data_IF_820071260335
#
_entry.id   IF_820071260335
#
_cell.length_a   1.000
_cell.length_b   1.000
_cell.length_c   1.000
_cell.angle_alpha   90.00
_cell.angle_beta   90.00
_cell.angle_gamma   90.00
#
_symmetry.space_group_name_H-M   'P 1'
#
loop_
_entity.id
_entity.type
_entity.pdbx_description
1 polymer ?
#
# COMPACT_ATOMS: atom_id res chain seq x y z
N UNK A 1 14.78 -42.51 -21.23
CA UNK A 1 14.88 -41.90 -22.02
C UNK A 1 13.92 -40.57 -22.35
N UNK A 2 14.57 -39.40 -21.51
CA UNK A 2 13.82 -38.16 -21.40
C UNK A 2 13.18 -37.89 -22.64
N UNK A 3 11.61 -38.32 -22.69
CA UNK A 3 11.43 -37.51 -23.89
C UNK A 3 10.69 -35.66 -23.81
N UNK A 4 11.34 -35.75 -24.69
CA UNK A 4 12.02 -33.93 -25.03
C UNK A 4 10.03 -33.63 -25.44
N UNK A 5 9.00 -33.27 -24.81
CA UNK A 5 7.75 -32.80 -25.70
C UNK A 5 7.91 -31.56 -25.82
N UNK A 6 8.32 -31.08 -27.35
CA UNK A 6 9.06 -30.28 -27.96
C UNK A 6 7.43 -29.29 -28.47
N UNK A 7 7.05 -28.47 -27.46
CA UNK A 7 5.73 -27.42 -28.02
C UNK A 7 6.17 -26.44 -28.74
N UNK A 8 5.83 -26.46 -30.17
CA UNK A 8 6.21 -25.35 -30.93
C UNK A 8 4.62 -24.26 -31.01
N UNK A 9 4.37 -23.35 -30.01
CA UNK A 9 3.59 -22.62 -30.16
C UNK A 9 4.04 -21.10 -30.37
N UNK A 10 3.23 -20.29 -31.09
CA UNK A 10 3.27 -18.92 -31.25
C UNK A 10 3.82 -17.85 -29.76
N UNK A 11 4.86 -17.55 -30.18
CA UNK A 11 5.18 -16.94 -28.41
C UNK A 11 3.85 -15.44 -28.60
N UNK A 12 3.52 -15.75 -27.17
CA UNK A 12 2.47 -14.43 -26.80
C UNK A 12 3.05 -13.44 -26.38
N UNK A 13 2.51 -12.89 -27.92
CA UNK A 13 2.99 -11.25 -27.75
C UNK A 13 2.05 -9.97 -26.89
N UNK A 14 3.04 -9.30 -25.74
CA UNK A 14 1.55 -8.60 -25.00
C UNK A 14 2.15 -6.95 -25.29
N UNK A 15 1.21 -6.41 -25.60
CA UNK A 15 1.44 -5.07 -25.75
C UNK A 15 1.43 -4.60 -24.50
N UNK A 16 2.53 -3.67 -23.99
CA UNK A 16 2.55 -3.03 -21.92
C UNK A 16 1.62 -1.93 -22.25
N UNK A 17 1.39 -1.47 -23.13
CA UNK A 17 0.55 -0.10 -23.36
C UNK A 17 -1.11 -0.53 -23.15
N UNK A 18 -1.38 -1.42 -24.13
CA UNK A 18 -3.06 -1.95 -23.77
C UNK A 18 -3.11 -2.73 -22.72
N UNK A 19 -1.59 -3.19 -21.93
CA UNK A 19 -2.60 -4.08 -20.86
C UNK A 19 -2.43 -2.99 -19.91
N UNK A 20 -1.47 -1.73 -19.77
CA UNK A 20 -1.72 -0.36 -18.93
C UNK A 20 -3.51 0.09 -18.89
N UNK A 21 -4.06 0.14 -20.38
CA UNK A 21 -5.34 0.52 -20.32
C UNK A 21 -6.49 -0.31 -20.00
N UNK A 22 -6.00 -1.85 -20.20
CA UNK A 22 -7.18 -2.80 -19.42
C UNK A 22 -6.72 -3.07 -17.77
N UNK A 23 -5.21 -2.97 -17.30
CA UNK A 23 -5.60 -2.65 -15.65
C UNK A 23 -6.19 -1.42 -15.24
N UNK A 24 -6.52 -0.49 -15.85
CA UNK A 24 -6.96 1.60 -15.47
C UNK A 24 -8.64 0.91 -15.89
N UNK A 25 -9.14 -0.03 -16.23
CA UNK A 25 -10.01 -0.66 -16.66
C UNK A 25 -10.81 0.11 -17.50
N UNK A 26 -10.24 0.74 -18.56
CA UNK A 26 -11.30 0.95 -19.94
C UNK A 26 -12.25 0.03 -20.67
N UNK A 27 -12.43 0.28 -21.08
CA UNK A 27 -13.35 -0.76 -22.20
C UNK A 27 -12.26 -0.91 -23.69
N UNK A 28 -12.34 -1.53 -24.32
CA UNK A 28 -11.82 -2.07 -25.35
C UNK A 28 -11.93 -0.01 -26.77
N UNK A 29 -13.39 -0.06 -27.02
CA UNK A 29 -13.50 0.70 -27.34
C UNK A 29 -12.90 2.25 -26.78
N UNK A 30 -12.64 3.00 -25.66
CA UNK A 30 -12.59 3.86 -25.25
C UNK A 30 -10.52 4.06 -25.30
N UNK A 31 -10.27 2.46 -24.94
CA UNK A 31 -8.90 2.33 -25.41
C UNK A 31 -8.03 2.41 -26.15
N UNK A 32 -9.06 1.88 -27.20
CA UNK A 32 -8.93 2.41 -29.35
C UNK A 32 -8.59 3.90 -29.35
N UNK A 33 -9.61 4.37 -28.93
CA UNK A 33 -10.13 5.96 -28.96
C UNK A 33 -8.59 6.81 -28.28
N UNK A 34 -7.91 6.42 -27.38
CA UNK A 34 -7.03 6.47 -26.65
C UNK A 34 -5.68 6.02 -27.20
N UNK A 35 -5.32 5.32 -28.01
CA UNK A 35 -4.54 5.01 -29.23
C UNK A 35 -4.75 6.04 -30.26
N UNK A 36 -5.54 5.44 -30.30
CA UNK A 36 -5.65 6.55 -31.95
C UNK A 36 -5.21 8.06 -31.66
N UNK A 37 -5.52 8.50 -30.82
CA UNK A 37 -4.66 10.07 -30.00
C UNK A 37 -3.33 10.36 -30.10
N UNK A 38 -2.64 9.06 -30.13
CA UNK A 38 -1.43 8.87 -29.49
C UNK A 38 -0.62 8.73 -31.07
N UNK A 39 0.39 10.02 -31.35
CA UNK A 39 1.77 10.43 -31.96
C UNK A 39 2.31 9.32 -32.80
N UNK A 40 2.70 8.41 -31.93
CA UNK A 40 3.44 6.98 -32.23
C UNK A 40 3.19 6.65 -33.34
N UNK A 41 1.51 6.51 -33.79
CA UNK A 41 0.46 5.49 -33.91
C UNK A 41 -0.17 6.20 -35.38
N UNK A 42 -0.01 7.86 -35.44
CA UNK A 42 -0.15 8.65 -36.75
C UNK A 42 0.47 8.29 -38.11
N UNK A 43 2.19 7.40 -37.97
CA UNK A 43 2.71 7.33 -39.27
C UNK A 43 1.93 5.90 -39.39
N UNK A 44 1.70 5.14 -38.81
CA UNK A 44 0.45 3.64 -39.28
C UNK A 44 -0.36 3.84 -40.14
N UNK A 45 -1.26 4.98 -40.18
CA UNK A 45 -2.47 4.89 -40.96
C UNK A 45 -3.54 3.96 -40.55
N UNK A 46 -3.52 3.25 -39.12
CA UNK A 46 -4.24 2.56 -38.69
C UNK A 46 -5.92 3.12 -38.14
N UNK A 47 -6.80 2.63 -38.65
CA UNK A 47 -8.39 3.16 -38.14
C UNK A 47 -8.57 2.75 -37.20
N UNK A 48 -9.69 3.34 -36.51
CA UNK A 48 -10.06 2.98 -34.92
C UNK A 48 -10.53 1.37 -35.17
N UNK A 49 -11.04 1.17 -36.32
CA UNK A 49 -11.54 -0.44 -36.61
C UNK A 49 -10.55 -1.37 -36.04
N UNK A 50 -9.24 -1.27 -36.96
CA UNK A 50 -8.49 -1.95 -36.82
C UNK A 50 -7.93 -2.11 -35.32
N UNK A 51 -8.01 -0.60 -34.88
CA UNK A 51 -7.06 -0.62 -33.10
C UNK A 51 -7.96 -1.42 -32.27
N UNK A 52 -9.71 -0.88 -32.71
CA UNK A 52 -10.49 -1.76 -31.66
C UNK A 52 -10.14 -3.40 -31.90
N UNK A 53 -9.83 -3.81 -33.28
CA UNK A 53 -9.77 -5.57 -33.02
C UNK A 53 -8.72 -5.86 -32.72
N UNK A 54 -7.80 -5.22 -32.66
CA UNK A 54 -6.33 -5.32 -31.82
C UNK A 54 -6.03 -5.64 -30.54
N UNK A 55 -7.05 -4.33 -29.94
CA UNK A 55 -7.40 -4.10 -28.56
C UNK A 55 -8.34 -5.17 -27.62
N UNK A 56 -9.21 -5.51 -28.57
CA UNK A 56 -10.20 -6.78 -28.27
C UNK A 56 -9.14 -7.90 -28.37
N UNK A 57 -8.98 -8.40 -28.98
CA UNK A 57 -7.88 -9.87 -29.30
C UNK A 57 -6.96 -9.70 -28.08
N UNK A 58 -6.38 -8.59 -27.48
CA UNK A 58 -5.46 -8.14 -26.63
C UNK A 58 -6.01 -8.45 -24.87
N UNK A 59 -7.46 -7.58 -24.81
CA UNK A 59 -8.26 -7.79 -24.08
C UNK A 59 -8.67 -9.36 -23.59
N UNK A 60 -9.07 -10.11 -25.20
CA UNK A 60 -9.34 -11.24 -24.43
C UNK A 60 -8.41 -12.30 -23.90
N UNK A 61 -7.13 -12.32 -24.66
CA UNK A 61 -5.55 -12.68 -24.04
C UNK A 61 -5.44 -12.42 -22.45
N UNK A 62 -5.59 -10.75 -22.00
CA UNK A 62 -5.24 -10.43 -20.63
C UNK A 62 -6.55 -11.02 -19.86
N UNK A 63 -7.71 -10.81 -19.98
CA UNK A 63 -9.19 -12.02 -19.40
C UNK A 63 -8.64 -13.32 -18.96
N UNK A 64 -7.94 -14.54 -20.00
CA UNK A 64 -7.91 -15.22 -20.05
C UNK A 64 -6.30 -15.71 -19.07
N UNK A 65 -5.70 -14.86 -18.73
CA UNK A 65 -4.17 -14.58 -18.21
C UNK A 65 -4.73 -13.96 -16.50
N UNK A 66 -5.81 -13.34 -16.42
CA UNK A 66 -6.14 -13.00 -15.00
C UNK A 66 -5.99 -14.00 -13.91
N UNK A 67 -6.65 -14.79 -14.17
CA UNK A 67 -7.04 -16.57 -13.36
C UNK A 67 -5.57 -16.81 -12.85
N UNK A 68 -4.74 -16.52 -13.60
CA UNK A 68 -3.02 -16.88 -13.07
C UNK A 68 -2.34 -15.59 -12.72
N UNK A 69 -2.57 -14.46 -13.21
CA UNK A 69 -2.14 -13.39 -12.35
C UNK A 69 -2.33 -13.43 -10.96
N UNK A 70 -3.43 -13.61 -11.33
CA UNK A 70 -4.35 -14.41 -9.63
C UNK A 70 -3.21 -15.16 -8.55
N UNK A 71 -2.81 -15.59 -9.07
CA UNK A 71 -1.77 -17.09 -8.44
C UNK A 71 -0.45 -17.03 -9.26
N UNK A 72 0.44 -15.94 -8.87
CA UNK A 72 1.82 -16.19 -9.51
C UNK A 72 2.50 -17.60 -10.29
N UNK A 73 2.30 -18.57 -9.18
CA UNK A 73 3.22 -19.54 -9.54
C UNK A 73 2.41 -20.16 -10.38
N UNK A 74 1.34 -20.11 -10.78
CA UNK A 74 0.52 -20.37 -12.20
C UNK A 74 0.46 -20.06 -13.12
N UNK A 75 1.11 -18.70 -12.77
CA UNK A 75 1.59 -18.33 -14.73
C UNK A 75 3.03 -18.40 -14.94
N UNK A 76 3.95 -18.90 -13.86
CA UNK A 76 6.04 -19.30 -14.09
C UNK A 76 5.28 -21.02 -14.26
N UNK A 77 4.49 -21.50 -14.00
CA UNK A 77 4.29 -23.37 -14.45
C UNK A 77 3.43 -23.64 -15.39
N UNK A 78 2.91 -22.73 -16.34
CA UNK A 78 2.13 -23.24 -17.35
C UNK A 78 2.85 -23.04 -18.53
N UNK A 79 2.32 -24.01 -19.12
CA UNK A 79 2.54 -24.15 -20.82
C UNK A 79 1.76 -23.92 -21.75
N UNK A 80 0.66 -23.25 -21.42
CA UNK A 80 -0.36 -22.53 -22.81
C UNK A 80 0.29 -21.62 -23.42
N UNK A 81 0.82 -20.59 -22.82
CA UNK A 81 1.27 -19.36 -23.16
C UNK A 81 2.93 -19.07 -23.23
N UNK A 82 3.38 -18.74 -24.43
CA UNK A 82 4.83 -18.39 -24.78
C UNK A 82 5.38 -17.37 -24.13
N UNK A 83 5.43 -17.22 -22.78
CA UNK A 83 5.73 -15.55 -22.40
C UNK A 83 7.30 -15.88 -21.30
N UNK A 84 7.86 -15.19 -22.30
CA UNK A 84 9.10 -14.77 -21.29
C UNK A 84 9.45 -14.96 -20.04
N UNK A 85 10.49 -14.98 -19.18
CA UNK A 85 10.65 -14.22 -17.65
C UNK A 85 10.14 -12.95 -17.21
N UNK A 86 10.96 -12.26 -18.32
CA UNK A 86 11.05 -10.78 -17.65
C UNK A 86 9.24 -10.01 -18.28
N UNK A 87 8.93 -10.60 -18.97
CA UNK A 87 7.13 -10.21 -19.50
C UNK A 87 6.47 -10.69 -18.15
N UNK A 88 6.76 -12.26 -17.99
CA UNK A 88 5.97 -12.46 -16.88
C UNK A 88 6.05 -11.87 -15.37
N UNK A 89 7.48 -11.28 -15.08
CA UNK A 89 7.68 -10.44 -14.12
C UNK A 89 6.88 -9.21 -14.07
N UNK A 90 7.24 -8.69 -15.63
CA UNK A 90 6.33 -7.09 -15.57
C UNK A 90 4.55 -7.28 -15.55
N UNK A 91 4.20 -8.19 -15.96
CA UNK A 91 2.96 -8.73 -15.90
C UNK A 91 2.33 -8.25 -14.26
N UNK A 92 2.81 -9.18 -13.68
CA UNK A 92 2.68 -9.02 -11.85
C UNK A 92 2.70 -8.22 -11.28
N UNK A 93 3.88 -7.61 -12.11
CA UNK A 93 4.21 -6.27 -11.06
C UNK A 93 3.26 -5.12 -11.46
N UNK A 94 2.84 -4.82 -12.66
CA UNK A 94 1.83 -3.98 -13.15
C UNK A 94 0.44 -4.49 -12.58
N UNK A 95 -0.28 -6.19 -12.62
CA UNK A 95 -1.08 -6.76 -11.92
C UNK A 95 -1.37 -6.06 -10.53
N UNK A 96 -0.03 -6.26 -9.70
CA UNK A 96 -0.13 -5.76 -8.44
C UNK A 96 -0.03 -4.08 -8.00
N UNK A 97 0.60 -4.14 -8.95
CA UNK A 97 0.52 -2.07 -9.07
C UNK A 97 -0.98 -1.65 -8.86
N UNK A 98 -0.82 -0.59 -7.62
CA UNK A 98 -2.28 0.23 -7.15
C UNK A 98 -2.39 1.59 -7.21
N UNK A 99 -3.08 2.28 -7.04
CA UNK A 99 -3.39 3.74 -6.84
C UNK A 99 -3.14 4.13 -5.47
N UNK A 100 -2.48 5.05 -5.08
CA UNK A 100 -2.31 5.41 -3.74
C UNK A 100 -3.31 5.74 -3.19
N UNK A 101 -4.24 6.75 -3.95
CA UNK A 101 -5.58 7.03 -3.44
C UNK A 101 -6.86 6.63 -2.99
N UNK A 102 -6.45 5.26 -4.08
CA UNK A 102 -6.83 4.07 -3.82
C UNK A 102 -7.03 2.95 -2.67
N UNK A 103 -5.84 3.29 -2.69
CA UNK A 103 -5.09 2.28 -0.98
C UNK A 103 -5.56 3.29 0.35
N UNK A 104 -5.07 4.60 -0.20
CA UNK A 104 -5.66 5.36 0.92
C UNK A 104 -6.95 5.24 1.92
N UNK A 105 -8.04 4.95 0.33
CA UNK A 105 -9.30 4.80 1.05
C UNK A 105 -9.67 3.41 1.44
N UNK A 106 -8.47 2.82 1.06
CA UNK A 106 -8.94 0.88 1.18
C UNK A 106 -8.39 0.98 2.86
N UNK A 107 -7.92 1.31 2.87
CA UNK A 107 -6.89 1.10 4.40
C UNK A 107 -7.97 2.06 5.51
N UNK A 108 -8.23 1.50 6.87
CA UNK A 108 -9.02 2.12 7.63
C UNK A 108 -10.57 1.49 7.74
N UNK A 109 -10.52 0.55 6.78
CA UNK A 109 -11.73 -0.11 6.88
C UNK A 109 -11.45 -1.58 6.75
N UNK A 110 -12.54 -2.70 7.33
CA UNK A 110 -12.22 -3.82 7.51
C UNK A 110 -12.35 -4.49 6.17
N UNK A 111 -10.72 -5.07 5.38
CA UNK A 111 -10.86 -6.27 4.38
C UNK A 111 -11.44 -7.01 3.98
N UNK A 112 -12.45 -7.70 4.63
CA UNK A 112 -13.33 -8.54 5.03
C UNK A 112 -14.76 -8.67 4.39
N UNK A 113 -15.12 -6.55 4.28
CA UNK A 113 -16.67 -6.41 4.19
C UNK A 113 -16.92 -5.42 3.29
N UNK A 114 -15.88 -4.86 2.01
CA UNK A 114 -16.48 -4.21 1.18
C UNK A 114 -17.89 -4.43 0.39
N UNK A 115 -18.79 -3.73 0.11
CA UNK A 115 -19.49 -3.76 -0.30
C UNK A 115 -19.80 -3.09 -2.12
N UNK A 116 -20.37 -3.47 -2.62
CA UNK A 116 -19.87 -3.22 -4.23
C UNK A 116 -19.92 -2.05 -3.74
N UNK A 117 -21.17 -1.36 -3.31
CA UNK A 117 -21.18 0.29 -2.65
C UNK A 117 -20.39 0.87 -2.41
N UNK A 118 -19.33 0.12 -1.77
CA UNK A 118 -18.52 1.08 -1.19
C UNK A 118 -17.23 1.58 -1.73
N UNK A 119 -17.10 0.18 -3.29
CA UNK A 119 -16.18 0.81 -4.04
C UNK A 119 -16.68 1.37 -5.15
N UNK A 120 -17.56 1.88 -5.39
CA UNK A 120 -18.42 2.60 -6.30
C UNK A 120 -18.05 4.34 -5.67
N UNK A 121 -18.36 4.17 -4.55
CA UNK A 121 -17.73 5.42 -3.36
C UNK A 121 -16.54 5.74 -3.92
N UNK A 122 -15.87 5.34 -3.62
CA UNK A 122 -14.06 5.45 -4.13
C UNK A 122 -13.98 5.32 -5.57
N UNK A 123 -13.81 4.73 -6.42
CA UNK A 123 -14.49 5.37 -8.04
C UNK A 123 -14.51 6.65 -7.76
N UNK A 124 -15.84 7.12 -7.33
CA UNK A 124 -16.10 8.75 -7.24
C UNK A 124 -14.90 9.58 -7.07
N UNK A 125 -14.65 9.15 -5.54
CA UNK A 125 -13.86 9.55 -5.06
C UNK A 125 -12.12 10.29 -5.75
N UNK A 126 -12.06 9.15 -5.76
CA UNK A 126 -10.32 9.18 -6.13
C UNK A 126 -10.17 9.07 -8.45
N UNK A 127 -11.28 9.00 -8.85
CA UNK A 127 -11.86 9.15 -10.12
C UNK A 127 -11.10 7.85 -11.35
N UNK A 128 -10.94 7.23 -9.92
CA UNK A 128 -10.32 5.62 -10.47
C UNK A 128 -11.29 4.52 -11.39
N UNK A 129 -11.64 4.30 -12.71
CA UNK A 129 -12.39 3.28 -12.75
C UNK A 129 -12.64 2.34 -11.90
N UNK A 130 -13.81 1.77 -11.71
CA UNK A 130 -14.26 0.89 -10.53
C UNK A 130 -13.82 -0.51 -11.03
N UNK A 131 -13.70 -0.92 -12.05
CA UNK A 131 -13.15 -2.33 -12.72
C UNK A 131 -11.49 -2.13 -11.96
N UNK A 132 -10.54 -1.07 -12.00
CA UNK A 132 -9.61 -0.95 -11.17
C UNK A 132 -9.61 -0.60 -9.95
N UNK A 133 -10.51 -0.17 -9.45
CA UNK A 133 -10.42 -0.05 -8.00
C UNK A 133 -10.81 -1.43 -7.16
N UNK A 134 -11.93 -2.26 -7.97
CA UNK A 134 -11.97 -4.06 -7.59
C UNK A 134 -10.89 -4.47 -7.93
N UNK A 135 -10.23 -4.49 -8.97
CA UNK A 135 -8.67 -5.17 -9.18
C UNK A 135 -7.94 -5.28 -7.76
N UNK A 136 -7.56 -3.59 -7.63
CA UNK A 136 -6.62 -3.16 -6.50
C UNK A 136 -6.85 -3.70 -5.20
N UNK A 137 -8.15 -3.54 -4.24
CA UNK A 137 -8.61 -4.29 -3.30
C UNK A 137 -8.86 -5.90 -3.20
N UNK A 138 -8.80 -6.33 -4.34
CA UNK A 138 -9.23 -7.53 -4.43
C UNK A 138 -7.46 -8.87 -4.43
N UNK A 139 -6.62 -7.30 -4.79
CA UNK A 139 -5.13 -7.99 -4.77
C UNK A 139 -4.55 -7.50 -3.41
N UNK A 140 -5.00 -6.20 -2.88
CA UNK A 140 -5.01 -6.19 -1.42
C UNK A 140 -5.58 -7.39 -0.16
N UNK A 141 -6.77 -7.77 -0.89
CA UNK A 141 -6.91 -8.61 0.42
C UNK A 141 -6.61 -10.08 -0.11
N UNK A 142 -5.90 -10.58 -1.10
CA UNK A 142 -5.27 -11.94 -1.60
C UNK A 142 -3.85 -11.61 -0.50
N UNK A 143 -3.17 -10.82 -0.80
CA UNK A 143 -1.91 -10.73 -0.45
C UNK A 143 -2.27 -10.70 1.23
N UNK A 144 -2.76 -10.32 1.50
CA UNK A 144 -3.24 -9.84 3.31
C UNK A 144 -3.99 -11.49 3.79
N UNK A 145 -4.73 -12.03 3.02
CA UNK A 145 -5.11 -13.66 3.47
C UNK A 145 -3.58 -14.50 3.40
N UNK A 146 -2.98 -14.22 2.52
CA UNK A 146 -1.93 -15.46 1.96
C UNK A 146 -1.17 -15.66 3.10
N UNK A 147 -0.58 -13.56 3.53
CA UNK A 147 0.62 -13.59 4.63
C UNK A 147 0.32 -13.60 5.72
N UNK A 148 -0.46 -13.59 6.15
CA UNK A 148 -1.23 -13.32 7.79
C UNK A 148 -1.13 -14.87 8.25
N UNK A 149 -0.92 -16.02 7.68
CA UNK A 149 -0.87 -16.78 8.11
C UNK A 149 0.71 -17.53 7.69
N UNK A 150 1.24 -16.31 7.70
CA UNK A 150 3.14 -17.10 7.36
C UNK A 150 3.99 -16.35 8.03
N UNK A 151 4.91 -17.59 8.65
CA UNK A 151 5.76 -16.84 9.65
C UNK A 151 7.01 -16.20 8.80
N UNK A 152 8.31 -15.19 9.84
CA UNK A 152 9.22 -14.85 9.08
C UNK A 152 8.56 -13.53 8.51
N UNK A 153 9.82 -12.63 7.74
CA UNK A 153 10.05 -11.49 7.18
C UNK A 153 8.60 -11.15 5.98
N UNK A 154 7.83 -10.23 6.25
CA UNK A 154 6.52 -10.49 5.87
C UNK A 154 6.67 -9.57 4.27
N UNK A 155 8.11 -8.96 4.17
CA UNK A 155 8.52 -8.55 2.95
C UNK A 155 8.54 -9.67 1.92
N UNK A 156 9.54 -10.37 2.55
CA UNK A 156 9.95 -12.11 1.63
C UNK A 156 8.73 -12.42 1.51
N UNK A 157 7.82 -13.02 2.53
CA UNK A 157 6.52 -13.84 2.19
C UNK A 157 5.83 -13.21 1.23
N UNK A 158 6.02 -11.83 1.33
CA UNK A 158 4.79 -11.37 0.31
C UNK A 158 6.05 -10.92 -1.19
N UNK A 159 7.27 -11.26 -1.41
CA UNK A 159 8.33 -11.46 -2.67
C UNK A 159 8.30 -12.64 -3.17
N UNK A 160 8.30 -13.71 -1.65
CA UNK A 160 8.60 -15.48 -2.30
C UNK A 160 6.96 -16.01 -2.75
N UNK A 161 5.67 -15.86 -2.38
CA UNK A 161 4.34 -15.96 -2.60
C UNK A 161 3.66 -15.26 -4.06
N UNK A 162 4.30 -13.81 -4.40
CA UNK A 162 3.37 -13.25 -5.03
C UNK A 162 4.58 -13.04 -6.72
N UNK A 163 5.97 -12.92 -6.25
CA UNK A 163 6.96 -12.76 -7.27
C UNK A 163 6.58 -11.16 -7.78
N UNK A 164 6.51 -10.46 -6.90
CA UNK A 164 6.31 -9.35 -7.00
C UNK A 164 8.04 -8.33 -6.71
N UNK A 165 8.22 -7.13 -7.19
CA UNK A 165 9.46 -6.88 -6.31
C UNK A 165 9.59 -6.29 -5.25
N UNK A 166 10.57 -6.09 -4.46
CA UNK A 166 10.68 -5.63 -3.39
C UNK A 166 9.92 -4.12 -2.64
N UNK A 167 10.16 -3.38 -3.79
CA UNK A 167 9.55 -2.21 -3.87
C UNK A 167 8.27 -2.66 -3.52
N UNK A 168 7.36 -2.74 -4.09
CA UNK A 168 5.70 -3.40 -4.30
C UNK A 168 5.59 -4.01 -3.43
N UNK A 169 6.27 -4.90 -2.85
CA UNK A 169 6.49 -5.76 -1.41
C UNK A 169 6.13 -5.03 -0.43
N UNK A 170 6.90 -3.91 -0.22
CA UNK A 170 6.74 -3.18 0.79
C UNK A 170 5.87 -2.26 1.19
N UNK A 171 5.72 -1.39 0.18
CA UNK A 171 4.44 -1.00 0.02
C UNK A 171 2.48 -2.16 0.38
N UNK A 172 2.89 -3.21 -0.32
CA UNK A 172 1.71 -4.29 0.46
C UNK A 172 1.96 -4.41 1.77
N UNK A 173 3.53 -4.62 2.04
CA UNK A 173 3.45 -5.11 3.75
C UNK A 173 3.05 -4.37 4.48
N UNK A 174 3.21 -2.79 4.33
CA UNK A 174 2.56 -1.53 5.04
C UNK A 174 1.65 -1.62 5.20
N UNK A 175 0.57 -2.09 4.12
CA UNK A 175 -1.05 -2.13 3.78
C UNK A 175 -1.84 -3.42 4.50
N UNK A 176 -0.78 -4.46 4.65
CA UNK A 176 -1.57 -5.36 5.51
C UNK A 176 -1.05 -5.44 7.19
N UNK A 177 0.57 -5.05 7.72
CA UNK A 177 0.52 -4.63 9.08
C UNK A 177 -0.38 -3.29 9.42
N UNK A 178 -1.13 -2.39 8.67
CA UNK A 178 -1.64 -1.76 9.20
C UNK A 178 -3.15 -1.68 9.87
N UNK A 179 -3.60 -3.31 8.44
CA UNK A 179 -4.87 -3.28 8.31
C UNK A 179 -4.85 -4.68 9.45
N UNK A 180 -3.60 -5.49 9.92
CA UNK A 180 -3.56 -6.30 10.72
C UNK A 180 -4.10 -5.88 12.22
N UNK A 181 -3.53 -4.73 12.19
CA UNK A 181 -3.26 -4.11 14.01
C UNK A 181 -4.59 -3.30 13.61
N UNK A 182 -5.74 -3.00 12.81
CA UNK A 182 -6.80 -2.29 12.41
C UNK A 182 -6.67 -0.68 12.98
N UNK A 183 -5.47 -0.03 12.42
CA UNK A 183 -5.38 1.56 12.88
C UNK A 183 -6.63 2.58 11.79
N UNK A 184 -7.17 3.18 12.97
CA UNK A 184 -8.02 4.26 12.40
C UNK A 184 -7.69 5.05 11.06
N UNK A 185 -7.38 4.84 10.43
CA UNK A 185 -6.94 5.91 9.10
C UNK A 185 -7.63 7.19 8.87
N UNK A 186 -9.26 6.84 9.17
CA UNK A 186 -10.15 7.08 8.44
C UNK A 186 -11.00 9.07 9.02
N UNK A 187 -10.22 9.05 10.25
CA UNK A 187 -10.45 10.31 11.05
C UNK A 187 -10.18 11.53 10.09
N UNK A 188 -10.96 12.43 10.01
CA UNK A 188 -11.04 13.86 9.45
C UNK A 188 -9.47 14.22 9.67
N UNK A 189 -9.26 14.11 11.16
CA UNK A 189 -7.93 15.04 11.42
C UNK A 189 -6.87 13.98 10.79
N UNK A 190 -6.64 13.27 9.96
CA UNK A 190 -5.93 12.73 9.42
C UNK A 190 -5.87 12.39 7.69
N UNK A 191 -7.19 13.35 7.58
CA UNK A 191 -7.07 13.56 5.96
C UNK A 191 -6.16 14.30 5.17
N UNK A 192 -5.64 15.01 6.13
CA UNK A 192 -3.87 15.62 4.96
C UNK A 192 -3.07 14.86 4.77
N UNK A 193 -3.10 13.32 5.44
CA UNK A 193 -1.77 12.35 5.18
C UNK A 193 -2.22 11.60 4.03
N UNK A 194 -1.35 11.19 3.12
CA UNK A 194 -1.85 10.39 1.91
C UNK A 194 -0.49 9.10 2.28
N UNK A 195 -1.24 7.93 1.25
CA UNK A 195 -1.05 6.79 1.10
C UNK A 195 0.94 6.55 1.88
N UNK A 196 1.37 7.54 1.41
CA UNK A 196 3.11 7.45 1.48
C UNK A 196 3.25 7.64 2.78
N UNK A 197 2.80 8.51 4.19
CA UNK A 197 2.76 8.89 4.88
C UNK A 197 2.34 7.76 5.85
N UNK A 198 1.34 7.21 5.54
CA UNK A 198 1.07 6.04 6.53
C UNK A 198 2.47 4.52 6.08
N UNK A 199 2.36 4.41 4.87
CA UNK A 199 3.17 3.45 4.45
C UNK A 199 5.17 3.80 5.25
N UNK A 200 5.22 4.93 4.74
CA UNK A 200 6.65 5.38 6.35
C UNK A 200 6.62 4.82 7.46
N UNK A 201 4.91 5.52 8.02
CA UNK A 201 5.05 5.17 9.57
C UNK A 201 5.13 3.63 10.08
N UNK A 202 4.88 2.54 9.07
CA UNK A 202 3.92 0.99 9.03
C UNK A 202 5.51 0.54 9.02
N UNK A 203 6.15 1.63 7.72
CA UNK A 203 7.34 0.78 7.99
C UNK A 203 8.32 1.01 9.56
N UNK A 204 8.30 1.90 9.81
CA UNK A 204 9.12 2.19 11.04
C UNK A 204 8.64 1.40 12.46
N UNK A 205 7.49 1.18 12.48
CA UNK A 205 7.11 0.31 13.04
C UNK A 205 7.72 -1.15 13.04
N UNK A 206 7.42 -1.36 12.02
CA UNK A 206 7.90 -3.18 11.45
C UNK A 206 9.08 -3.14 11.98
N UNK A 207 10.23 -1.97 11.01
CA UNK A 207 11.46 -2.22 11.81
C UNK A 207 11.81 -2.26 12.85
N UNK A 208 11.19 -1.32 13.75
CA UNK A 208 11.57 -0.91 15.24
C UNK A 208 10.90 -1.69 16.36
N UNK A 209 9.69 -1.98 15.69
CA UNK A 209 8.23 -2.30 17.29
C UNK A 209 7.65 -3.91 16.69
N UNK A 210 8.04 -4.47 15.64
CA UNK A 210 7.24 -5.89 15.28
C UNK A 210 8.22 -6.84 16.02
N UNK A 211 7.68 -7.91 16.40
CA UNK A 211 8.63 -9.31 16.42
C UNK A 211 9.77 -9.41 15.48
N UNK A 212 9.64 -8.88 14.14
CA UNK A 212 10.88 -8.79 12.92
C UNK A 212 12.39 -7.72 13.15
N UNK A 213 11.66 -7.00 14.63
CA UNK A 213 12.95 -5.96 14.52
C UNK A 213 14.13 -6.33 14.83
N UNK A 214 15.18 -5.64 14.37
CA UNK A 214 16.69 -6.46 14.64
C UNK A 214 16.61 -7.41 15.69
N UNK A 215 16.26 -6.89 16.80
CA UNK A 215 16.45 -6.93 18.43
C UNK A 215 15.62 -8.04 18.53
N UNK A 216 14.70 -8.39 18.20
CA UNK A 216 13.36 -10.08 18.62
C UNK A 216 14.39 -11.12 18.32
N UNK A 217 15.36 -11.60 19.36
CA UNK A 217 15.95 -13.00 19.07
C UNK A 217 15.11 -14.37 19.04
N UNK A 218 13.81 -14.51 19.02
CA UNK A 218 12.87 -15.33 18.76
C UNK A 218 11.95 -15.39 18.22
N UNK A 219 12.25 -15.99 16.87
CA UNK A 219 11.94 -15.93 15.68
C UNK A 219 10.39 -16.75 15.19
N UNK A 220 9.99 -16.91 16.79
CA UNK A 220 8.15 -18.02 16.47
C UNK A 220 7.13 -17.29 16.25
N UNK A 221 6.92 -15.54 16.44
CA UNK A 221 6.14 -14.90 15.88
C UNK A 221 5.60 -14.45 14.50
N UNK A 222 4.24 -14.14 14.28
CA UNK A 222 4.37 -13.17 12.76
C UNK A 222 4.35 -11.65 12.92
N UNK A 223 5.40 -11.56 11.57
CA UNK A 223 5.81 -10.40 11.75
C UNK A 223 4.34 -9.15 11.32
N UNK A 224 3.49 -9.60 11.37
CA UNK A 224 2.65 -8.82 11.25
C UNK A 224 1.87 -8.08 12.70
N UNK A 225 2.24 -8.30 13.60
CA UNK A 225 2.07 -8.24 15.07
C UNK A 225 2.95 -7.46 15.43
N UNK A 226 2.62 -6.40 16.90
CA UNK A 226 3.32 -5.69 17.20
C UNK A 226 3.81 -6.22 18.52
N UNK A 227 5.06 -5.78 19.08
CA UNK A 227 5.90 -6.29 19.71
C UNK A 227 4.88 -5.98 21.73
N UNK A 228 4.66 -7.39 22.19
CA UNK A 228 3.93 -7.19 23.70
C UNK A 228 4.29 -5.81 24.71
N UNK A 229 5.66 -5.83 24.72
CA UNK A 229 6.49 -5.02 25.57
C UNK A 229 6.54 -3.62 24.82
N UNK A 230 6.88 -3.60 23.89
CA UNK A 230 6.44 -2.12 23.04
C UNK A 230 4.87 -1.43 23.23
N UNK A 231 3.74 -2.44 23.41
CA UNK A 231 2.48 -1.89 23.49
C UNK A 231 2.25 -2.18 24.62
N UNK A 232 3.33 -2.72 25.94
CA UNK A 232 2.87 -2.20 27.33
C UNK A 232 3.61 -1.09 27.71
N UNK A 233 4.69 -0.51 27.34
CA UNK A 233 5.66 0.67 27.49
C UNK A 233 4.87 1.91 26.94
N UNK A 234 4.04 1.62 26.18
CA UNK A 234 2.95 2.62 25.31
C UNK A 234 2.11 3.07 25.99
N UNK A 235 1.71 1.95 27.29
CA UNK A 235 0.14 2.39 28.05
C UNK A 235 1.15 2.85 29.10
N UNK A 236 2.09 2.73 29.62
CA UNK A 236 2.69 3.47 30.81
C UNK A 236 3.22 4.94 30.44
N UNK A 237 3.34 5.22 28.74
CA UNK A 237 3.58 6.59 28.82
C UNK A 237 2.00 7.70 28.77
N UNK A 238 1.08 6.86 28.48
CA UNK A 238 -0.12 7.90 28.53
C UNK A 238 -0.65 8.54 29.54
N UNK A 239 0.25 8.28 30.75
CA UNK A 239 0.14 9.15 32.23
C UNK A 239 0.68 10.67 31.21
N UNK A 240 2.00 10.81 30.49
CA UNK A 240 2.38 12.13 29.97
C UNK A 240 1.29 12.79 29.40
N UNK A 241 0.04 12.22 28.70
CA UNK A 241 -1.30 12.50 28.07
C UNK A 241 -1.69 13.77 28.87
N UNK A 242 -1.96 13.37 30.46
CA UNK A 242 -2.66 13.80 30.68
C UNK A 242 -2.77 15.36 30.74
N UNK A 243 -4.16 15.94 30.85
CA UNK A 243 -4.12 17.42 30.90
C UNK A 243 -3.01 18.47 32.05
N UNK A 244 -3.01 17.67 33.55
CA UNK A 244 -2.04 17.93 34.26
C UNK A 244 -0.41 18.04 34.21
N UNK A 245 -0.23 17.10 33.67
CA UNK A 245 0.95 16.64 33.15
C UNK A 245 1.90 17.17 32.32
N UNK A 246 0.31 17.45 31.18
CA UNK A 246 0.96 18.36 29.54
C UNK A 246 1.03 19.72 29.98
N UNK A 247 0.65 20.49 31.32
CA UNK A 247 0.38 21.60 31.32
C UNK A 247 1.43 22.33 32.65
N UNK A 248 2.33 20.91 33.01
CA UNK A 248 3.39 20.89 33.86
C UNK A 248 4.62 20.66 33.05
N UNK A 249 4.64 20.07 31.74
CA UNK A 249 5.81 20.38 30.56
C UNK A 249 5.78 21.57 30.18
N UNK A 250 4.70 21.51 30.27
CA UNK A 250 4.18 22.76 28.92
C UNK A 250 5.23 24.10 29.73
N UNK A 251 4.88 24.27 31.38
CA UNK A 251 5.15 25.24 31.93
C UNK A 251 7.02 25.01 32.18
N UNK A 252 7.43 24.00 32.27
CA UNK A 252 8.95 23.70 32.27
C UNK A 252 9.67 23.65 30.74
N UNK A 253 9.32 23.72 30.01
CA UNK A 253 9.85 23.90 28.36
C UNK A 253 9.44 25.47 28.50
N UNK A 254 8.35 26.27 28.67
CA UNK A 254 8.57 27.88 28.57
C UNK A 254 9.77 28.35 29.74
N UNK A 255 9.67 27.72 30.89
CA UNK A 255 10.96 27.93 31.77
C UNK A 255 11.96 27.72 31.30
N UNK A 256 12.26 26.94 30.80
CA UNK A 256 13.40 26.49 29.88
C UNK A 256 13.96 27.37 28.71
N UNK A 257 13.22 27.82 27.80
CA UNK A 257 12.74 28.57 26.99
C UNK A 257 13.67 30.90 27.04
N UNK A 258 13.34 30.59 28.55
CA UNK A 258 13.18 31.82 29.37
C UNK A 258 14.46 32.24 28.58
N UNK A 259 14.80 33.65 28.12
CA UNK A 259 16.24 34.23 27.75
C UNK A 259 15.93 34.09 26.09
N UNK A 260 15.02 33.64 25.01
CA UNK A 260 14.59 33.63 24.10
C UNK A 260 13.89 34.46 23.40
N UNK A 261 13.87 34.89 21.91
CA UNK A 261 13.43 36.08 21.55
C UNK A 261 11.65 35.69 21.49
N UNK A 262 11.00 36.65 22.10
CA UNK A 262 9.89 36.82 22.26
C UNK A 262 8.87 36.09 21.27
N UNK A 263 9.26 36.06 19.66
CA UNK A 263 8.97 35.63 18.68
C UNK A 263 9.09 33.99 18.73
N UNK A 264 10.28 33.76 19.21
CA UNK A 264 10.07 32.29 19.47
C UNK A 264 9.42 31.87 20.67
N UNK A 265 9.38 32.69 21.37
CA UNK A 265 9.07 32.36 22.84
C UNK A 265 7.32 32.02 22.39
N UNK A 266 6.55 33.00 21.72
CA UNK A 266 5.44 32.98 21.50
C UNK A 266 5.15 31.81 20.47
N UNK A 267 5.62 31.68 19.75
CA UNK A 267 6.10 30.34 18.57
C UNK A 267 5.47 28.96 19.40
N UNK A 268 6.80 28.91 20.16
CA UNK A 268 6.54 27.58 21.28
C UNK A 268 5.64 27.41 22.18
N UNK A 269 5.22 28.51 22.43
CA UNK A 269 3.63 28.36 23.72
C UNK A 269 2.29 28.41 22.84
N UNK A 270 2.25 28.70 21.22
CA UNK A 270 1.66 28.82 20.76
C UNK A 270 1.62 27.25 20.14
N UNK A 271 2.54 26.72 19.93
CA UNK A 271 2.40 25.36 19.27
C UNK A 271 2.81 24.46 19.95
N UNK A 272 3.23 24.29 21.34
CA UNK A 272 3.75 23.70 22.29
C UNK A 272 3.19 22.12 22.06
N UNK A 273 1.77 22.07 21.67
CA UNK A 273 0.75 20.57 21.76
C UNK A 273 0.77 20.11 20.40
N UNK A 274 1.27 20.45 18.83
CA UNK A 274 1.76 20.45 18.00
C UNK A 274 3.32 19.78 18.02
N UNK A 275 4.16 20.39 18.31
CA UNK A 275 5.54 20.42 18.12
C UNK A 275 6.03 19.29 19.11
N UNK A 276 5.78 19.65 20.32
CA UNK A 276 6.83 19.37 21.81
C UNK A 276 6.36 17.91 22.53
N UNK A 277 4.54 17.92 22.39
CA UNK A 277 4.17 16.88 23.19
C UNK A 277 4.40 15.64 22.85
N UNK A 278 5.36 15.46 21.60
CA UNK A 278 5.54 14.01 21.02
C UNK A 278 7.56 14.03 20.87
N UNK A 279 7.56 13.45 21.94
CA UNK A 279 9.24 13.79 22.35
C UNK A 279 10.01 12.60 21.55
N UNK A 280 9.33 11.81 20.45
CA UNK A 280 9.91 11.20 19.42
C UNK A 280 9.71 11.60 17.95
N UNK A 281 10.72 12.48 17.69
CA UNK A 281 10.56 12.89 15.72
C UNK A 281 11.68 12.16 15.71
N UNK A 282 11.27 11.17 14.33
CA UNK A 282 12.17 10.44 13.61
C UNK A 282 11.64 11.69 12.40
N UNK A 283 12.81 11.95 12.09
CA UNK A 283 12.77 12.78 10.30
C UNK A 283 13.16 11.89 9.36
N UNK A 284 11.51 11.85 8.70
CA UNK A 284 11.14 11.20 7.52
C UNK A 284 11.62 12.00 6.00
N UNK A 285 12.37 11.90 5.45
CA UNK A 285 12.85 12.14 4.20
C UNK A 285 11.61 13.14 3.94
N UNK A 286 10.46 13.13 3.69
CA UNK A 286 9.71 14.36 3.17
C UNK A 286 9.24 15.03 4.30
N UNK A 287 9.81 15.45 5.36
CA UNK A 287 9.59 16.82 6.34
C UNK A 287 8.81 16.48 6.95
N UNK A 288 7.13 14.88 7.46
CA UNK A 288 6.37 15.20 7.88
C UNK A 288 6.77 14.01 8.76
N UNK A 289 6.30 14.22 10.26
CA UNK A 289 6.54 13.62 11.75
C UNK A 289 6.07 12.14 11.84
N UNK A 290 6.52 10.90 11.43
CA UNK A 290 6.24 9.96 11.14
C UNK A 290 5.52 9.36 12.89
N UNK A 291 5.59 10.48 14.20
CA UNK A 291 5.09 9.70 14.80
C UNK A 291 3.91 10.72 15.51
N UNK A 292 3.72 12.14 15.06
CA UNK A 292 2.57 12.45 14.60
C UNK A 292 1.37 11.66 13.91
N UNK A 293 1.77 10.74 13.11
CA UNK A 293 0.70 10.42 12.38
C UNK A 293 0.34 9.09 13.25
N UNK A 294 1.65 7.98 14.33
CA UNK A 294 1.21 7.52 15.24
C UNK A 294 0.27 8.22 16.08
N UNK A 295 0.07 9.02 16.75
CA UNK A 295 -0.44 9.44 18.15
C UNK A 295 -1.44 9.44 17.58
N UNK A 296 -1.95 10.30 15.85
CA UNK A 296 -3.45 10.31 15.89
C UNK A 296 -4.12 8.81 15.08
N UNK A 297 -3.58 7.83 15.28
CA UNK A 297 -4.07 6.23 14.69
C UNK A 297 -4.21 5.44 16.30
N UNK A 298 -5.32 5.82 16.18
CA UNK A 298 -6.21 4.24 17.31
C UNK A 298 -5.65 3.11 16.88
N UNK A 299 -5.66 2.23 17.50
CA UNK A 299 -5.85 0.86 17.38
C UNK A 299 -6.64 -0.01 17.83
N UNK A 300 -7.66 -0.45 17.25
CA UNK A 300 -8.97 -1.00 18.05
C UNK A 300 -8.39 -2.51 19.01
N UNK A 301 -8.66 -2.81 20.27
CA UNK A 301 -8.52 -3.74 21.20
C UNK A 301 -7.10 -2.97 22.09
N UNK A 302 -6.64 -2.38 21.45
CA UNK A 302 -5.56 -2.03 22.86
C UNK A 302 -5.63 -0.41 22.98
N UNK A 303 -5.88 0.33 23.92
CA UNK A 303 -5.99 2.00 24.18
C UNK A 303 -5.18 2.56 23.56
N UNK A 304 -4.51 2.37 22.81
CA UNK A 304 -2.91 3.07 22.24
C UNK A 304 -3.34 4.40 22.18
N UNK A 305 -3.99 5.76 21.93
CA UNK A 305 -4.31 6.45 21.90
C UNK A 305 -6.19 6.85 21.27
N UNK A 306 -6.41 7.10 22.73
CA UNK A 306 -8.32 8.55 22.59
C UNK A 306 -7.44 9.74 23.21
N UNK A 307 -6.99 10.15 22.10
CA UNK A 307 -7.26 11.65 21.40
C UNK A 307 -8.37 12.36 20.37
#
# INVERSE_FOLDING_TARGET
MNEVEVFVGNHTTIDPEIYELWLKGYSANEAAGILQKQESLQPFQATLEDLLSDVQDHFHLFNGLENMLKSPPRLQNQQVYQIDEATQAMLIEKYYSFDASVIREVLGRKLTSRSRKDLDDISELTCIPLRSCRRQFDNVKRVFKTVEELKGYLVDNICTHFRMPEALARDYAAVVFIANNRFETGKKKLNYLHFRDFVACATHMITNWSYSSVVCTNHEDMDVDLDRNFLQLLRELKVLIEKDCLEEHRALMLKAAQGLPERVYMHIDSNFRVEWFWPFTVNSEHGHEVYIILTQLKVKGTSVIDL
#
